data_IF_812884511413
#
_entry.id   IF_812884511413
#
_cell.length_a   1.000
_cell.length_b   1.000
_cell.length_c   1.000
_cell.angle_alpha   90.00
_cell.angle_beta   90.00
_cell.angle_gamma   90.00
#
_symmetry.space_group_name_H-M   'P 1'
#
loop_
_entity.id
_entity.type
_entity.pdbx_description
1 polymer ?
#
# COMPACT_ATOMS: atom_id res chain seq x y z
N UNK A 1 -26.26 -26.00 17.17
CA UNK A 1 -25.84 -24.99 18.02
C UNK A 1 -24.39 -24.24 17.86
N UNK A 2 -24.42 -23.27 16.90
CA UNK A 2 -23.61 -21.71 17.49
C UNK A 2 -22.57 -22.09 18.35
N UNK A 3 -21.45 -21.69 18.43
CA UNK A 3 -21.39 -19.86 18.07
C UNK A 3 -19.92 -19.36 17.34
N UNK A 4 -20.17 -18.61 16.66
CA UNK A 4 -18.88 -17.32 16.37
C UNK A 4 -18.43 -17.04 17.05
N UNK A 5 -16.82 -16.83 16.90
CA UNK A 5 -16.02 -15.10 17.14
C UNK A 5 -14.61 -15.80 16.66
N UNK A 6 -13.83 -15.29 15.39
CA UNK A 6 -13.49 -13.68 15.91
C UNK A 6 -12.89 -13.14 16.97
N UNK A 7 -11.77 -13.02 16.88
CA UNK A 7 -10.81 -12.06 17.20
C UNK A 7 -9.39 -11.77 17.30
N UNK A 8 -8.87 -11.72 16.56
CA UNK A 8 -7.64 -10.45 16.21
C UNK A 8 -6.68 -10.36 17.50
N UNK A 9 -5.66 -10.93 17.38
CA UNK A 9 -4.37 -10.45 18.29
C UNK A 9 -3.36 -9.75 17.27
N UNK A 10 -3.43 -9.03 16.90
CA UNK A 10 -2.72 -7.93 16.32
C UNK A 10 -1.53 -7.33 17.68
N UNK A 11 -0.39 -7.50 17.92
CA UNK A 11 0.00 -7.04 18.50
C UNK A 11 0.39 -5.80 17.88
N UNK A 12 0.13 -4.58 18.26
CA UNK A 12 0.66 -3.52 17.79
C UNK A 12 1.72 -3.16 18.80
N UNK A 13 3.16 -2.67 18.73
CA UNK A 13 3.48 -2.71 19.34
C UNK A 13 3.90 -1.21 19.08
N UNK A 14 3.59 -0.27 18.81
CA UNK A 14 3.43 1.42 18.48
C UNK A 14 4.31 1.72 19.69
N UNK A 15 5.73 1.87 19.28
CA UNK A 15 6.85 2.51 20.37
C UNK A 15 6.88 4.43 19.91
N UNK A 16 5.91 5.03 20.43
CA UNK A 16 6.62 6.46 20.07
C UNK A 16 6.33 7.06 21.15
N UNK A 17 7.30 7.53 21.93
CA UNK A 17 7.77 8.58 22.91
C UNK A 17 6.64 9.71 22.58
N UNK A 18 5.60 10.36 22.90
CA UNK A 18 5.23 11.45 23.08
C UNK A 18 5.36 12.31 24.53
N UNK A 19 6.55 12.85 24.52
CA UNK A 19 6.92 13.86 25.46
C UNK A 19 5.51 14.58 25.70
N UNK A 20 4.72 14.30 27.00
CA UNK A 20 3.49 15.38 27.53
C UNK A 20 4.12 16.44 27.84
N UNK A 21 3.68 17.15 26.56
CA UNK A 21 3.45 18.73 27.40
C UNK A 21 2.90 18.80 28.40
N UNK A 22 2.47 19.76 29.61
CA UNK A 22 1.39 19.89 30.43
C UNK A 22 0.93 21.21 30.00
N UNK A 23 -0.03 21.09 29.49
CA UNK A 23 -1.20 22.10 29.09
C UNK A 23 -2.49 22.55 29.42
N UNK A 24 -2.49 23.13 30.48
CA UNK A 24 -3.48 23.71 31.21
C UNK A 24 -4.88 23.56 30.83
N UNK A 25 -5.64 23.18 31.07
CA UNK A 25 -7.46 23.05 31.03
C UNK A 25 -7.91 24.52 31.50
N UNK A 26 -8.92 25.22 30.79
CA UNK A 26 -10.09 25.59 31.70
C UNK A 26 -11.99 24.90 31.17
N UNK A 27 -12.37 25.14 32.33
CA UNK A 27 -13.35 24.26 32.36
C UNK A 27 -14.75 25.84 31.64
N UNK A 28 -15.80 25.71 30.99
CA UNK A 28 -16.60 26.40 30.54
C UNK A 28 -17.55 25.38 29.89
N UNK A 29 -19.11 25.34 30.64
CA UNK A 29 -19.92 24.42 30.20
C UNK A 29 -20.97 25.26 29.72
N UNK A 30 -21.89 25.00 28.72
CA UNK A 30 -23.44 25.23 28.42
C UNK A 30 -23.44 25.59 27.07
N UNK A 31 -24.84 24.67 26.92
CA UNK A 31 -25.65 24.99 25.80
C UNK A 31 -25.54 25.91 24.55
N UNK A 32 -25.90 25.29 23.23
CA UNK A 32 -26.77 25.79 22.44
C UNK A 32 -27.07 25.14 21.04
N UNK A 33 -28.52 23.84 20.84
CA UNK A 33 -28.68 22.99 19.85
C UNK A 33 -28.69 24.50 18.54
N UNK A 34 -27.43 23.45 17.46
CA UNK A 34 -27.60 24.44 15.99
C UNK A 34 -28.14 23.21 15.28
N UNK A 35 -29.52 23.17 14.88
CA UNK A 35 -29.78 22.04 13.87
C UNK A 35 -29.27 22.96 12.66
N UNK A 36 -28.11 22.10 12.18
CA UNK A 36 -27.35 22.47 10.79
C UNK A 36 -28.57 21.35 10.17
N UNK A 37 -29.05 22.34 9.19
CA UNK A 37 -29.90 21.99 7.97
C UNK A 37 -29.11 21.69 6.88
N UNK A 38 -28.75 20.63 6.76
CA UNK A 38 -27.92 20.26 5.49
C UNK A 38 -28.49 20.01 4.19
N UNK A 39 -27.98 21.17 3.66
CA UNK A 39 -28.27 21.29 2.11
C UNK A 39 -28.02 19.74 1.23
N UNK A 40 -29.07 19.25 1.12
CA UNK A 40 -28.63 18.14 -0.41
C UNK A 40 -27.75 18.37 -1.11
N UNK A 41 -26.99 18.93 -0.84
CA UNK A 41 -25.67 19.05 -2.49
C UNK A 41 -25.58 17.72 -3.54
N UNK A 42 -26.78 18.43 -3.95
CA UNK A 42 -26.80 17.70 -5.88
C UNK A 42 -25.81 17.33 -6.15
N UNK A 43 -24.83 16.55 -6.63
CA UNK A 43 -24.34 16.32 -7.57
C UNK A 43 -23.12 16.11 -7.51
N UNK A 44 -22.28 15.07 -6.61
CA UNK A 44 -20.77 15.09 -7.20
C UNK A 44 -20.37 14.72 -8.55
N UNK A 45 -19.71 16.20 -8.59
CA UNK A 45 -19.48 16.29 -10.33
C UNK A 45 -17.93 15.46 -10.57
N UNK A 46 -19.08 14.13 -11.03
CA UNK A 46 -17.31 13.50 -11.90
C UNK A 46 -16.53 13.62 -12.17
N UNK A 47 -15.70 14.65 -11.79
CA UNK A 47 -14.42 15.13 -12.86
C UNK A 47 -14.49 13.85 -13.93
N UNK A 48 -14.32 14.11 -14.78
CA UNK A 48 -13.97 13.20 -16.42
C UNK A 48 -12.40 12.90 -15.63
N UNK A 49 -12.34 11.76 -15.21
CA UNK A 49 -10.85 11.34 -14.64
C UNK A 49 -10.34 10.26 -14.75
N UNK A 50 -11.64 8.72 -15.31
CA UNK A 50 -11.61 7.98 -15.10
C UNK A 50 -9.87 7.37 -16.08
N UNK A 51 -9.34 8.20 -16.87
CA UNK A 51 -8.26 7.73 -17.64
C UNK A 51 -6.97 7.65 -16.73
N UNK A 52 -6.91 9.06 -15.79
CA UNK A 52 -5.89 9.38 -14.84
C UNK A 52 -6.13 8.37 -13.64
N UNK A 53 -7.75 7.75 -13.16
CA UNK A 53 -7.81 6.89 -11.88
C UNK A 53 -6.94 5.56 -12.60
N UNK A 54 -6.97 4.88 -13.23
CA UNK A 54 -6.35 3.70 -14.42
C UNK A 54 -5.11 3.51 -14.00
N UNK A 55 -4.64 4.70 -15.00
CA UNK A 55 -3.17 4.79 -15.00
C UNK A 55 -2.41 5.24 -13.24
N UNK A 56 -2.78 6.02 -13.21
CA UNK A 56 -2.40 6.39 -11.20
C UNK A 56 -2.19 5.14 -10.49
N UNK A 57 -3.17 3.89 -10.90
CA UNK A 57 -3.48 2.71 -9.98
C UNK A 57 -2.09 1.58 -10.58
N UNK A 58 -2.21 1.84 -11.89
CA UNK A 58 -0.95 0.97 -12.07
C UNK A 58 0.11 2.10 -12.14
N UNK A 59 0.75 2.82 -11.93
CA UNK A 59 1.68 3.01 -11.83
C UNK A 59 2.13 3.19 -10.02
N UNK A 60 1.32 2.97 -9.09
CA UNK A 60 1.30 2.41 -7.76
C UNK A 60 1.47 1.34 -7.41
N UNK A 61 0.90 0.56 -8.08
CA UNK A 61 1.18 -1.11 -8.47
C UNK A 61 2.45 -1.21 -8.77
N UNK A 62 3.18 -0.87 -9.98
CA UNK A 62 4.46 -1.00 -10.46
C UNK A 62 5.69 -0.55 -9.35
N UNK A 63 4.99 0.76 -8.54
CA UNK A 63 6.12 1.14 -7.48
C UNK A 63 5.86 -0.27 -6.28
N UNK A 64 5.07 -0.43 -6.02
CA UNK A 64 4.66 -1.40 -5.18
C UNK A 64 5.57 -2.76 -5.46
N UNK A 65 5.09 -3.03 -6.43
CA UNK A 65 5.77 -4.68 -7.39
C UNK A 65 7.39 -4.55 -7.13
N UNK A 66 7.87 -3.21 -7.75
CA UNK A 66 9.53 -2.69 -7.63
C UNK A 66 10.33 -2.95 -6.31
N UNK A 67 9.21 -2.41 -5.16
CA UNK A 67 9.42 -2.47 -3.44
C UNK A 67 9.75 -3.71 -3.15
N UNK A 68 8.77 -4.30 -3.87
CA UNK A 68 8.58 -5.90 -3.11
C UNK A 68 9.57 -6.44 -3.90
N UNK A 69 9.84 -6.56 -5.01
CA UNK A 69 11.46 -7.11 -5.52
C UNK A 69 12.19 -6.85 -5.05
N UNK A 70 12.94 -5.43 -4.69
CA UNK A 70 13.36 -5.25 -4.02
C UNK A 70 13.95 -5.58 -2.24
N UNK A 71 12.85 -5.83 -1.64
CA UNK A 71 12.68 -6.61 -0.17
C UNK A 71 12.89 -7.70 -0.38
N UNK A 72 12.24 -8.47 -1.21
CA UNK A 72 12.48 -10.43 -1.65
C UNK A 72 14.45 -10.59 -1.94
N UNK A 73 14.64 -9.56 -2.90
CA UNK A 73 16.18 -9.69 -3.11
C UNK A 73 17.22 -9.70 -1.55
N UNK A 74 16.64 -8.40 -0.89
CA UNK A 74 17.10 -7.87 0.30
C UNK A 74 17.25 -8.84 1.45
N UNK A 75 16.17 -9.62 1.50
CA UNK A 75 15.81 -11.23 2.50
C UNK A 75 16.61 -12.92 1.88
N UNK A 76 16.81 -12.06 0.37
CA UNK A 76 17.71 -13.68 -0.72
C UNK A 76 19.18 -13.47 0.24
N UNK A 77 19.80 -12.45 0.34
CA UNK A 77 20.71 -12.06 0.33
C UNK A 77 21.00 -11.84 1.89
N UNK A 78 20.30 -11.96 2.57
CA UNK A 78 20.28 -11.77 4.29
C UNK A 78 20.10 -13.41 4.48
N UNK A 79 19.32 -14.07 3.63
CA UNK A 79 19.48 -16.07 3.55
C UNK A 79 21.03 -16.29 3.16
N UNK A 80 21.57 -15.64 2.24
CA UNK A 80 22.87 -16.07 1.84
C UNK A 80 24.20 -15.78 2.55
N UNK A 81 24.18 -15.06 3.78
CA UNK A 81 25.06 -14.71 4.53
C UNK A 81 25.05 -15.59 5.49
N UNK A 82 24.18 -16.46 5.91
CA UNK A 82 23.89 -17.92 6.64
C UNK A 82 24.77 -19.09 6.09
N UNK A 83 25.00 -19.06 4.73
CA UNK A 83 25.71 -20.10 4.21
C UNK A 83 27.42 -19.83 4.70
N UNK A 84 27.65 -21.00 5.39
CA UNK A 84 29.29 -21.24 5.73
C UNK A 84 30.47 -21.56 3.97
N UNK A 85 29.86 -21.96 3.39
CA UNK A 85 30.53 -22.46 2.26
C UNK A 85 30.59 -21.11 1.39
N UNK A 86 31.61 -20.83 0.97
CA UNK A 86 32.05 -19.44 0.11
C UNK A 86 31.23 -19.66 -1.37
N UNK A 87 31.79 -20.97 -1.97
CA UNK A 87 30.92 -21.11 -2.98
C UNK A 87 29.61 -20.74 -3.20
N UNK A 88 29.03 -21.79 -2.34
CA UNK A 88 27.43 -21.26 -2.30
C UNK A 88 26.79 -20.17 -1.97
N UNK A 89 27.50 -19.33 -0.45
CA UNK A 89 26.81 -17.99 -0.85
C UNK A 89 27.37 -17.37 -1.76
N UNK A 90 28.21 -17.45 -2.87
CA UNK A 90 28.54 -16.40 -4.23
C UNK A 90 27.76 -16.89 -5.08
N UNK A 91 27.23 -18.47 -5.16
CA UNK A 91 26.03 -19.06 -5.84
C UNK A 91 24.77 -18.43 -5.49
N UNK A 92 24.27 -18.32 -4.34
CA UNK A 92 23.31 -17.66 -3.40
C UNK A 92 22.78 -16.24 -4.24
N UNK A 93 23.82 -15.69 -4.23
CA UNK A 93 24.22 -13.87 -4.27
C UNK A 93 23.73 -13.96 -5.39
N UNK A 94 24.38 -14.85 -6.69
CA UNK A 94 24.37 -14.46 -7.98
C UNK A 94 22.96 -14.99 -8.41
N UNK A 95 22.28 -15.85 -7.90
CA UNK A 95 20.73 -16.37 -8.00
C UNK A 95 20.15 -15.19 -7.32
N UNK A 96 20.20 -14.65 -6.18
CA UNK A 96 19.55 -13.53 -5.67
C UNK A 96 19.11 -12.38 -6.51
N UNK A 97 20.31 -11.97 -8.06
CA UNK A 97 20.32 -10.68 -8.49
C UNK A 97 19.54 -11.38 -9.87
N UNK A 98 19.64 -12.67 -9.82
CA UNK A 98 18.90 -12.93 -11.58
C UNK A 98 17.51 -12.52 -11.13
N UNK A 99 16.95 -13.17 -9.71
CA UNK A 99 15.78 -13.31 -9.34
C UNK A 99 15.23 -12.09 -8.87
N UNK A 100 16.20 -11.02 -8.75
CA UNK A 100 15.82 -9.35 -8.49
C UNK A 100 15.68 -8.89 -10.15
N UNK A 101 16.12 -9.41 -10.90
CA UNK A 101 16.20 -8.72 -12.50
C UNK A 101 15.06 -9.46 -12.90
N UNK A 102 14.66 -10.78 -13.22
CA UNK A 102 13.52 -11.37 -13.64
C UNK A 102 11.63 -10.61 -12.95
N UNK A 103 12.39 -10.69 -11.30
CA UNK A 103 11.15 -9.40 -10.96
C UNK A 103 11.02 -8.09 -11.41
N UNK A 104 12.24 -7.75 -11.65
CA UNK A 104 12.15 -6.00 -12.24
C UNK A 104 11.19 -6.09 -13.56
N UNK A 105 11.70 -7.05 -14.13
CA UNK A 105 11.23 -7.26 -15.54
C UNK A 105 9.57 -7.60 -16.03
N UNK A 106 9.33 -8.59 -14.83
CA UNK A 106 7.90 -8.86 -14.67
C UNK A 106 7.10 -7.65 -14.64
N UNK A 107 7.93 -6.82 -13.12
CA UNK A 107 7.28 -5.70 -12.99
C UNK A 107 6.62 -4.69 -14.04
N UNK A 108 7.66 -4.87 -14.97
CA UNK A 108 7.51 -4.21 -16.40
C UNK A 108 6.78 -4.49 -17.07
N UNK A 109 6.62 -5.49 -17.35
CA UNK A 109 5.47 -6.47 -18.54
C UNK A 109 4.20 -6.06 -17.71
N UNK A 110 4.09 -6.16 -16.38
CA UNK A 110 3.00 -5.99 -15.92
C UNK A 110 2.20 -4.43 -16.35
N UNK A 111 3.33 -3.84 -15.66
CA UNK A 111 3.26 -1.98 -16.12
C UNK A 111 2.59 -1.96 -17.84
N UNK A 112 2.95 -2.16 -18.66
CA UNK A 112 2.59 -1.96 -20.06
C UNK A 112 1.35 -3.09 -20.31
N UNK A 113 1.07 -4.06 -19.97
CA UNK A 113 -0.19 -4.72 -19.53
C UNK A 113 -1.36 -4.04 -19.12
N UNK A 114 -1.40 -3.42 -17.86
CA UNK A 114 -2.34 -2.94 -16.98
C UNK A 114 -2.23 -1.34 -18.15
N UNK A 115 -1.57 -0.63 -18.50
CA UNK A 115 -1.68 0.44 -19.20
C UNK A 115 -2.16 0.34 -20.69
N UNK A 116 -1.62 -0.99 -21.45
CA UNK A 116 -2.78 -1.25 -22.54
C UNK A 116 -4.26 -1.55 -22.02
N UNK A 117 -4.37 -2.13 -20.96
CA UNK A 117 -5.94 -2.35 -20.65
C UNK A 117 -6.76 -0.92 -20.41
N UNK A 118 -5.72 -0.41 -19.53
CA UNK A 118 -6.40 1.22 -19.39
C UNK A 118 -6.86 2.03 -20.78
N UNK A 119 -5.69 1.62 -21.60
CA UNK A 119 -6.31 2.64 -23.19
C UNK A 119 -7.77 1.92 -23.59
N UNK A 120 -8.14 0.81 -23.57
CA UNK A 120 -9.13 -0.09 -23.74
C UNK A 120 -10.03 0.28 -23.23
N UNK A 121 -9.98 0.22 -21.88
CA UNK A 121 -11.23 0.17 -20.80
C UNK A 121 -11.86 1.43 -20.89
N UNK A 122 -11.54 2.71 -21.10
CA UNK A 122 -11.83 3.91 -21.61
C UNK A 122 -11.74 4.74 -20.03
N UNK A 123 -12.13 5.89 -19.94
CA UNK A 123 -11.82 6.54 -18.72
C UNK A 123 -12.76 6.45 -17.94
N UNK A 124 -13.40 5.80 -17.73
CA UNK A 124 -14.76 4.98 -16.69
C UNK A 124 -14.33 4.69 -15.30
N UNK A 125 -14.44 5.26 -14.07
CA UNK A 125 -13.90 4.61 -12.94
C UNK A 125 -14.89 3.73 -13.00
N UNK A 126 -14.05 2.11 -12.68
CA UNK A 126 -15.03 1.12 -12.08
C UNK A 126 -15.57 1.40 -10.22
N UNK A 127 -17.07 1.47 -10.41
CA UNK A 127 -18.04 2.10 -9.48
C UNK A 127 -17.88 0.97 -8.13
N UNK A 128 -17.08 1.09 -7.36
CA UNK A 128 -17.01 -0.25 -5.78
C UNK A 128 -18.13 -0.86 -5.90
#
# INVERSE_FOLDING_TARGET
MKTTSQEQRIVTTSNGSLSQSRRWLPPILLAAGVLVALPLVNGTAVAAGGNDACAQTTKAVTRACVAGARSDYALALAKCANLADLAARKACEEQAAADLKDELETCKDQFDARQTACGRLGSAPTTP
#
